data_IF_358146309214
#
_entry.id   IF_358146309214
#
_cell.length_a   1.000
_cell.length_b   1.000
_cell.length_c   1.000
_cell.angle_alpha   90.00
_cell.angle_beta   90.00
_cell.angle_gamma   90.00
#
_symmetry.space_group_name_H-M   'P 1'
#
loop_
_entity.id
_entity.type
_entity.pdbx_description
1 polymer ?
#
# COMPACT_ATOMS: atom_id res chain seq x y z
N UNK A 1 -21.93 23.51 -12.69
CA UNK A 1 -22.67 21.86 -12.35
C UNK A 1 -23.10 22.30 -11.25
N UNK A 2 -24.77 22.00 -10.68
CA UNK A 2 -25.34 21.84 -10.17
C UNK A 2 -26.43 20.92 -9.31
N UNK A 3 -26.94 21.02 -8.42
CA UNK A 3 -28.04 19.82 -7.80
C UNK A 3 -28.63 19.31 -9.25
N UNK A 4 -29.03 19.65 -10.62
CA UNK A 4 -30.07 18.49 -11.57
C UNK A 4 -28.55 18.03 -11.83
N UNK A 5 -27.59 18.43 -12.32
CA UNK A 5 -26.75 17.47 -12.98
C UNK A 5 -26.18 16.09 -12.33
N UNK A 6 -26.30 14.96 -13.07
CA UNK A 6 -26.37 13.48 -12.10
C UNK A 6 -24.97 12.66 -12.71
N UNK A 7 -23.99 13.87 -13.13
CA UNK A 7 -22.92 13.36 -13.02
C UNK A 7 -22.10 13.71 -12.13
N UNK A 8 -22.74 15.06 -11.13
CA UNK A 8 -21.63 15.73 -9.70
C UNK A 8 -22.03 14.63 -8.62
N UNK A 9 -21.28 14.96 -7.80
CA UNK A 9 -21.35 14.60 -6.38
C UNK A 9 -22.67 14.81 -6.02
N UNK A 10 -22.73 16.36 -6.39
CA UNK A 10 -23.81 17.38 -5.84
C UNK A 10 -25.31 16.94 -6.25
N UNK A 11 -25.01 16.90 -7.63
CA UNK A 11 -26.19 16.05 -7.83
C UNK A 11 -26.68 14.27 -7.17
N UNK A 12 -25.71 13.67 -7.45
CA UNK A 12 -26.34 12.19 -6.94
C UNK A 12 -26.41 12.32 -5.41
N UNK A 13 -26.12 13.22 -5.24
CA UNK A 13 -25.92 13.53 -3.19
C UNK A 13 -27.55 13.69 -2.87
N UNK A 14 -28.07 15.00 -3.98
CA UNK A 14 -29.26 15.65 -4.11
C UNK A 14 -30.33 14.78 -4.45
N UNK A 15 -30.25 13.59 -5.36
CA UNK A 15 -30.74 12.47 -5.93
C UNK A 15 -31.04 11.24 -5.09
N UNK A 16 -29.98 10.91 -3.64
CA UNK A 16 -29.85 10.14 -3.19
C UNK A 16 -29.28 8.66 -4.15
N UNK A 17 -28.46 8.76 -4.73
CA UNK A 17 -28.52 7.90 -5.78
C UNK A 17 -26.51 7.98 -5.43
N UNK A 18 -26.00 6.68 -5.45
CA UNK A 18 -24.61 6.12 -5.63
C UNK A 18 -24.33 6.14 -6.65
N UNK A 19 -22.41 6.02 -7.09
CA UNK A 19 -22.10 6.29 -8.25
C UNK A 19 -20.27 6.67 -8.01
N UNK A 20 -19.54 6.20 -9.14
CA UNK A 20 -18.46 6.88 -8.69
C UNK A 20 -18.30 8.06 -7.64
N UNK A 21 -18.78 8.99 -7.80
CA UNK A 21 -18.35 10.33 -7.27
C UNK A 21 -19.30 10.51 -5.55
N UNK A 22 -19.58 9.26 -5.57
CA UNK A 22 -21.15 9.18 -4.17
C UNK A 22 -20.27 7.67 -3.90
N UNK A 23 -19.52 6.68 -3.78
CA UNK A 23 -18.92 5.56 -3.36
C UNK A 23 -20.15 5.17 -2.10
N UNK A 24 -19.86 4.00 -2.25
CA UNK A 24 -21.31 3.49 -0.71
C UNK A 24 -20.19 3.39 0.02
N UNK A 25 -20.77 2.95 1.29
CA UNK A 25 -19.60 2.37 2.60
C UNK A 25 -19.58 1.27 1.98
N UNK A 26 -17.87 0.79 2.04
CA UNK A 26 -17.61 -0.29 1.40
C UNK A 26 -18.11 -1.43 2.61
N UNK A 27 -18.08 -1.88 2.37
CA UNK A 27 -18.29 -3.50 3.72
C UNK A 27 -16.96 -3.72 4.19
N UNK A 28 -16.70 -3.46 5.60
CA UNK A 28 -15.64 -3.69 6.13
C UNK A 28 -14.47 -5.42 5.51
N UNK A 29 -13.71 -5.04 5.47
CA UNK A 29 -13.01 -5.56 4.67
C UNK A 29 -12.87 -7.04 6.16
N UNK A 30 -13.25 -8.13 5.67
CA UNK A 30 -13.29 -9.55 6.27
C UNK A 30 -12.15 -9.74 7.15
N UNK A 31 -12.22 -9.72 8.74
CA UNK A 31 -11.10 -9.64 9.58
C UNK A 31 -9.82 -10.45 9.10
N UNK A 32 -8.88 -10.05 8.82
CA UNK A 32 -7.92 -10.96 8.86
C UNK A 32 -7.61 -11.85 9.28
N UNK A 33 -7.43 -13.53 9.38
CA UNK A 33 -7.01 -13.99 10.18
C UNK A 33 -5.87 -13.45 11.36
N UNK A 34 -6.03 -13.97 12.16
CA UNK A 34 -4.96 -13.31 13.39
C UNK A 34 -3.98 -13.87 12.80
N UNK A 35 -2.39 -13.81 12.45
CA UNK A 35 -1.50 -14.32 12.82
C UNK A 35 -1.15 -15.33 13.55
N UNK A 36 -1.47 -16.63 13.43
CA UNK A 36 -1.05 -17.65 14.47
C UNK A 36 0.26 -17.70 14.85
N UNK A 37 0.60 -17.40 16.08
CA UNK A 37 1.71 -16.90 16.77
C UNK A 37 2.74 -17.68 16.45
N UNK A 38 3.61 -17.47 15.62
CA UNK A 38 4.77 -17.55 14.95
C UNK A 38 5.56 -18.12 16.42
N UNK A 39 5.93 -19.65 16.08
CA UNK A 39 6.84 -19.80 17.12
C UNK A 39 8.27 -18.99 16.99
N UNK A 40 8.89 -18.14 18.46
CA UNK A 40 9.85 -17.55 18.30
C UNK A 40 10.94 -18.63 18.18
N UNK A 41 11.43 -18.79 16.49
CA UNK A 41 12.59 -19.69 16.34
C UNK A 41 13.51 -18.66 17.20
N UNK A 42 14.25 -19.02 18.27
CA UNK A 42 14.96 -18.13 18.54
C UNK A 42 16.64 -17.45 17.62
N UNK A 43 16.68 -16.17 18.11
CA UNK A 43 18.19 -15.80 17.16
C UNK A 43 18.69 -16.42 16.91
N UNK A 44 19.17 -16.53 15.69
CA UNK A 44 20.63 -17.59 15.42
C UNK A 44 21.83 -16.49 15.65
N UNK A 45 22.43 -17.12 16.21
CA UNK A 45 23.81 -16.46 16.84
C UNK A 45 24.52 -15.49 15.42
N UNK A 46 24.93 -14.32 15.96
CA UNK A 46 25.32 -13.07 14.99
C UNK A 46 26.73 -14.02 14.15
N UNK A 47 25.99 -14.05 12.88
CA UNK A 47 27.17 -14.41 11.80
C UNK A 47 28.03 -13.07 11.97
N UNK A 48 29.88 -14.00 12.83
CA UNK A 48 30.89 -13.12 12.19
C UNK A 48 30.76 -12.49 10.52
N UNK A 49 31.06 -10.73 10.61
CA UNK A 49 31.48 -9.92 9.47
C UNK A 49 32.83 -10.37 8.85
N UNK A 50 32.20 -11.40 7.99
CA UNK A 50 33.02 -11.80 6.56
C UNK A 50 33.78 -10.23 5.84
N UNK A 51 34.59 -10.13 6.11
CA UNK A 51 35.57 -9.52 4.94
C UNK A 51 35.02 -9.06 3.94
N UNK A 52 34.10 -8.64 3.53
CA UNK A 52 33.83 -8.16 1.63
C UNK A 52 35.46 -6.90 1.62
N UNK A 53 36.78 -7.33 1.34
CA UNK A 53 37.60 -6.55 0.44
C UNK A 53 36.80 -6.21 -0.50
N UNK A 54 37.29 -4.72 -0.58
CA UNK A 54 37.66 -4.03 -1.26
C UNK A 54 37.45 -3.96 -2.91
N UNK A 55 36.74 -3.70 -3.68
CA UNK A 55 36.60 -3.03 -4.80
C UNK A 55 36.20 -1.18 -4.98
N UNK A 56 36.31 -0.78 -4.81
CA UNK A 56 36.42 1.04 -5.08
C UNK A 56 36.21 1.39 -6.28
N UNK A 57 35.77 2.20 -7.16
CA UNK A 57 34.86 2.52 -8.12
C UNK A 57 35.18 2.91 -9.22
N UNK A 58 34.33 2.97 -10.28
CA UNK A 58 34.19 3.33 -11.48
C UNK A 58 35.28 4.31 -11.71
N UNK A 59 36.26 4.46 -13.16
CA UNK A 59 36.55 5.47 -13.37
C UNK A 59 35.27 5.82 -15.51
N UNK A 60 35.01 6.90 -15.16
CA UNK A 60 33.82 7.75 -16.58
C UNK A 60 34.29 7.49 -17.86
N UNK A 61 34.04 7.49 -18.93
CA UNK A 61 34.17 8.37 -19.98
C UNK A 61 34.60 7.75 -21.31
N UNK A 62 34.54 8.13 -22.51
CA UNK A 62 34.80 7.83 -23.68
C UNK A 62 34.78 6.83 -24.49
N UNK A 63 33.53 6.82 -25.28
CA UNK A 63 33.88 7.34 -26.47
C UNK A 63 32.06 6.96 -27.24
#
# INVERSE_FOLDING_TARGET
MGKGDKRTKRGKLFRGTKGKSVPGKQPPAPVKPEPKPVAVKAPRPPREPKEQAVAAPAPAAET
#
